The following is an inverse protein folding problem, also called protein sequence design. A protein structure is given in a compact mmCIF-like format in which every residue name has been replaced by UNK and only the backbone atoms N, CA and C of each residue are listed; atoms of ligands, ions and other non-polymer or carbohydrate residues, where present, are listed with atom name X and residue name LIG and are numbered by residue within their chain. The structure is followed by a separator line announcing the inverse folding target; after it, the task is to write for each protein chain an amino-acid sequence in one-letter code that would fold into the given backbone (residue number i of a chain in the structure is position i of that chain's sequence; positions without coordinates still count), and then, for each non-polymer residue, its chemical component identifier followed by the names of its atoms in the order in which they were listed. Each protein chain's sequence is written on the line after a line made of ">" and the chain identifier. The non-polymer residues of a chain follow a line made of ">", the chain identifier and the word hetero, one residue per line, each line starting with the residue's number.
data_IF_030745548434
#
_entry.id   IF_030745548434
#
_cell.length_a   1.000
_cell.length_b   1.000
_cell.length_c   1.000
_cell.angle_alpha   90.00
_cell.angle_beta   90.00
_cell.angle_gamma   90.00
#
_symmetry.space_group_name_H-M   'P 1'
#
loop_
_entity.id
_entity.type
_entity.pdbx_description
1 polymer ?
#
# COMPACT_ATOMS: atom_id res chain seq x y z
N UNK A 1 -11.58 9.16 25.08
CA UNK A 1 -11.31 9.50 24.18
C UNK A 1 -11.57 9.32 22.31
N UNK A 2 -13.32 10.03 23.06
CA UNK A 2 -14.12 9.74 22.21
C UNK A 2 -14.13 10.79 20.28
N UNK A 3 -14.76 9.63 19.30
CA UNK A 3 -15.70 11.20 18.43
C UNK A 3 -14.66 11.80 17.63
N UNK A 4 -13.79 10.43 16.51
CA UNK A 4 -13.27 11.36 15.01
C UNK A 4 -13.83 10.46 14.28
N UNK A 5 -15.18 9.50 13.98
CA UNK A 5 -15.62 9.43 13.40
C UNK A 5 -17.05 9.14 12.31
N UNK A 6 -17.19 10.52 12.89
CA UNK A 6 -18.40 11.05 12.65
C UNK A 6 -18.29 12.96 12.20
N UNK A 7 -18.34 12.81 11.13
CA UNK A 7 -19.08 13.79 9.73
C UNK A 7 -18.45 13.67 8.25
N UNK A 8 -19.02 12.50 7.80
CA UNK A 8 -19.16 12.24 6.22
C UNK A 8 -19.73 13.26 6.04
N UNK A 9 -19.90 14.24 5.76
CA UNK A 9 -21.72 15.34 5.32
C UNK A 9 -22.20 14.42 4.85
N UNK A 10 -23.45 14.08 4.78
CA UNK A 10 -24.65 13.84 4.29
C UNK A 10 -24.94 14.57 3.64
N UNK A 11 -24.66 14.63 2.35
CA UNK A 11 -25.24 15.48 1.62
C UNK A 11 -26.53 14.21 0.71
N UNK A 12 -27.67 14.76 1.11
CA UNK A 12 -28.64 14.22 0.55
C UNK A 12 -28.73 13.79 -1.06
N UNK A 13 -28.62 12.57 -1.49
CA UNK A 13 -28.93 12.31 -2.74
C UNK A 13 -30.29 11.92 -3.08
N UNK A 14 -31.14 12.97 -3.59
CA UNK A 14 -32.29 12.60 -3.90
C UNK A 14 -32.19 10.95 -5.18
N UNK A 15 -33.40 10.20 -4.53
CA UNK A 15 -33.46 9.06 -5.21
C UNK A 15 -35.10 9.36 -6.06
N UNK A 16 -35.22 9.01 -7.19
CA UNK A 16 -36.44 8.26 -8.47
C UNK A 16 -36.85 8.00 -6.95
N UNK A 17 -38.64 8.02 -7.24
CA UNK A 17 -39.42 7.82 -6.33
C UNK A 17 -39.87 6.22 -6.10
N UNK A 18 -39.95 5.66 -7.34
CA UNK A 18 -39.85 4.17 -7.02
C UNK A 18 -38.67 3.27 -6.36
N UNK A 19 -37.47 4.31 -6.27
CA UNK A 19 -36.57 3.33 -5.40
C UNK A 19 -36.90 3.81 -3.27
N UNK A 20 -37.65 4.74 -3.56
CA UNK A 20 -37.83 5.33 -2.05
C UNK A 20 -39.39 4.12 -1.43
N UNK A 21 -39.80 4.08 -2.08
CA UNK A 21 -41.19 3.02 -2.00
C UNK A 21 -40.53 1.67 -1.74
N UNK A 22 -39.46 1.12 -2.66
CA UNK A 22 -38.58 -0.27 -2.62
C UNK A 22 -37.86 -0.43 -0.74
N UNK A 23 -36.98 1.22 -0.80
CA UNK A 23 -36.45 1.31 0.12
C UNK A 23 -37.58 1.51 1.79
N UNK A 24 -38.71 1.57 1.65
CA UNK A 24 -39.65 1.27 3.14
C UNK A 24 -40.27 0.65 3.04
N UNK A 25 -40.92 -0.66 2.04
CA UNK A 25 -40.88 -1.60 1.92
C UNK A 25 -39.70 -2.60 2.74
N UNK A 26 -38.59 -2.27 2.28
CA UNK A 26 -37.39 -3.05 3.01
C UNK A 26 -36.83 -2.99 4.37
N UNK A 27 -37.35 -1.70 4.66
CA UNK A 27 -37.12 -1.28 5.94
C UNK A 27 -38.32 -2.11 7.34
N UNK A 28 -39.64 -1.86 6.30
CA UNK A 28 -40.61 -2.99 7.37
C UNK A 28 -40.23 -4.41 7.49
N UNK A 29 -39.40 -5.17 6.09
CA UNK A 29 -39.04 -6.30 6.33
C UNK A 29 -37.88 -6.79 6.63
N UNK A 30 -37.45 -5.55 7.58
CA UNK A 30 -35.68 -5.66 8.14
C UNK A 30 -35.88 -7.05 8.88
N UNK A 31 -34.88 -7.69 8.59
CA UNK A 31 -34.27 -9.25 9.15
C UNK A 31 -33.18 -8.90 10.39
N UNK A 32 -33.03 -8.18 10.79
CA UNK A 32 -32.11 -8.15 11.75
C UNK A 32 -30.92 -6.90 11.90
N UNK A 33 -30.48 -6.13 13.14
CA UNK A 33 -28.70 -5.21 12.71
C UNK A 33 -27.98 -6.26 13.42
N UNK A 34 -26.66 -5.82 12.08
CA UNK A 34 -25.25 -5.94 12.65
C UNK A 34 -24.72 -5.78 13.60
N UNK A 35 -23.80 -6.03 14.61
CA UNK A 35 -23.00 -5.65 15.50
C UNK A 35 -22.70 -4.25 15.46
N UNK A 36 -22.42 -3.18 14.30
CA UNK A 36 -22.09 -1.90 14.01
C UNK A 36 -23.69 -1.28 14.12
N UNK A 37 -24.92 -2.29 14.14
CA UNK A 37 -26.39 -1.20 14.39
C UNK A 37 -26.69 -1.33 12.84
N UNK A 38 -26.08 -1.57 11.91
CA UNK A 38 -26.74 -1.64 10.24
C UNK A 38 -27.69 -2.55 9.94
N UNK A 39 -28.86 -2.28 9.88
CA UNK A 39 -30.06 -2.92 9.07
C UNK A 39 -29.88 -3.95 7.74
N UNK A 40 -30.16 -5.03 8.12
CA UNK A 40 -29.67 -6.08 7.43
C UNK A 40 -30.85 -6.07 6.44
N UNK A 41 -31.39 -6.53 5.89
CA UNK A 41 -32.42 -6.93 4.63
C UNK A 41 -32.26 -7.86 4.24
N UNK A 42 -32.88 -9.11 3.23
CA UNK A 42 -33.51 -10.07 2.72
C UNK A 42 -33.67 -9.76 0.88
N UNK A 43 -32.55 -9.77 0.27
CA UNK A 43 -33.13 -9.76 -1.00
C UNK A 43 -32.98 -10.65 -2.24
N UNK A 44 -34.20 -10.75 -3.37
CA UNK A 44 -33.66 -11.51 -4.23
C UNK A 44 -32.50 -11.40 -4.99
N UNK A 45 -31.31 -12.72 -5.03
CA UNK A 45 -30.26 -12.65 -5.99
C UNK A 45 -30.77 -11.85 -7.44
N UNK A 46 -31.59 -11.99 -8.10
CA UNK A 46 -32.11 -11.75 -9.64
C UNK A 46 -32.00 -9.99 -9.32
N UNK A 47 -32.43 -9.42 -8.42
CA UNK A 47 -32.24 -7.99 -8.36
C UNK A 47 -31.16 -7.25 -7.91
N UNK A 48 -30.44 -8.06 -8.18
CA UNK A 48 -28.80 -7.23 -7.38
C UNK A 48 -28.07 -7.82 -8.91
N UNK A 49 -27.37 -6.66 -9.51
CA UNK A 49 -26.72 -6.00 -10.52
C UNK A 49 -25.07 -6.24 -10.06
N UNK A 50 -24.26 -6.73 -10.77
CA UNK A 50 -23.13 -6.56 -10.78
C UNK A 50 -22.54 -5.04 -10.67
N UNK A 51 -21.27 -5.87 -10.13
CA UNK A 51 -20.12 -3.63 -9.68
C UNK A 51 -19.72 -3.59 -11.03
N UNK A 52 -20.12 -2.45 -11.60
CA UNK A 52 -19.41 -2.38 -12.69
C UNK A 52 -17.61 -2.18 -12.48
N UNK A 53 -17.46 -1.67 -10.94
CA UNK A 53 -15.82 -1.11 -10.62
C UNK A 53 -15.41 -2.53 -10.18
N UNK A 54 -15.88 -3.90 -10.36
CA UNK A 54 -14.82 -4.90 -10.23
C UNK A 54 -13.54 -4.47 -10.72
N UNK A 55 -12.59 -5.07 -10.18
CA UNK A 55 -11.16 -4.91 -10.81
C UNK A 55 -11.06 -6.19 -10.80
N UNK A 56 -11.62 -7.44 -10.11
CA UNK A 56 -10.82 -8.94 -9.77
C UNK A 56 -11.94 -9.36 -11.15
N UNK A 57 -11.30 -10.06 -11.99
CA UNK A 57 -11.75 -10.88 -13.24
C UNK A 57 -11.77 -12.08 -12.86
N UNK A 58 -10.90 -12.63 -12.10
CA UNK A 58 -10.06 -14.11 -12.17
C UNK A 58 -11.32 -14.79 -10.52
N UNK A 59 -11.85 -15.73 -10.27
CA UNK A 59 -11.76 -16.28 -9.48
C UNK A 59 -11.56 -17.67 -9.67
N UNK A 60 -10.60 -18.55 -8.46
CA UNK A 60 -10.39 -19.97 -8.56
C UNK A 60 -11.29 -20.54 -8.28
N UNK A 61 -12.06 -21.50 -9.34
CA UNK A 61 -13.31 -21.89 -9.34
C UNK A 61 -12.94 -22.91 -7.95
N UNK A 62 -12.70 -23.60 -7.31
CA UNK A 62 -12.48 -24.22 -6.22
C UNK A 62 -12.71 -24.05 -5.38
N UNK A 63 -12.02 -22.72 -4.68
CA UNK A 63 -12.28 -21.93 -3.68
C UNK A 63 -13.78 -20.80 -3.50
N UNK A 64 -14.26 -20.73 -5.15
CA UNK A 64 -15.80 -20.56 -5.06
C UNK A 64 -17.05 -21.62 -4.59
N UNK A 65 -16.49 -22.88 -4.98
CA UNK A 65 -17.27 -24.13 -4.69
C UNK A 65 -17.12 -24.52 -3.53
N UNK A 66 -15.90 -24.48 -2.32
CA UNK A 66 -16.07 -24.44 -1.52
C UNK A 66 -17.25 -23.47 -0.72
N UNK A 67 -16.55 -22.29 -1.14
CA UNK A 67 -17.98 -21.21 -0.63
C UNK A 67 -19.04 -21.73 -0.56
N UNK A 68 -19.54 -21.82 -1.85
CA UNK A 68 -20.73 -21.92 -2.65
C UNK A 68 -21.60 -23.49 -1.44
N UNK A 69 -20.94 -24.26 -1.57
CA UNK A 69 -21.10 -25.86 -0.70
C UNK A 69 -21.16 -25.48 0.69
N UNK A 70 -20.76 -24.33 1.37
CA UNK A 70 -20.47 -24.11 2.57
C UNK A 70 -22.10 -23.03 2.61
N UNK A 71 -22.19 -22.27 1.94
CA UNK A 71 -23.53 -21.19 2.18
C UNK A 71 -24.68 -22.14 1.65
N UNK A 72 -24.56 -23.50 1.15
CA UNK A 72 -25.61 -24.11 1.20
C UNK A 72 -26.13 -24.92 2.45
N UNK A 73 -24.99 -25.25 2.85
CA UNK A 73 -25.55 -25.81 4.36
C UNK A 73 -25.79 -24.82 5.39
N UNK A 74 -25.14 -23.60 5.54
CA UNK A 74 -24.80 -22.80 6.65
C UNK A 74 -25.93 -20.81 6.09
N UNK A 75 -26.06 -21.12 5.16
CA UNK A 75 -26.13 -19.62 4.32
C UNK A 75 -25.32 -19.01 4.35
N UNK A 76 -25.65 -17.56 4.31
CA UNK A 76 -24.76 -16.04 4.19
C UNK A 76 -24.47 -15.67 5.45
N UNK A 77 -23.52 -15.93 6.28
CA UNK A 77 -23.20 -15.35 7.78
C UNK A 77 -22.95 -14.16 7.56
N UNK A 78 -22.22 -13.14 6.38
CA UNK A 78 -22.03 -11.90 6.50
C UNK A 78 -22.55 -11.59 5.35
N UNK A 79 -23.44 -10.69 5.04
CA UNK A 79 -24.39 -9.71 4.61
C UNK A 79 -23.62 -8.90 3.48
N UNK A 80 -23.78 -9.60 2.13
CA UNK A 80 -23.12 -8.15 1.24
C UNK A 80 -23.74 -6.64 1.46
N UNK A 81 -22.73 -5.59 0.47
CA UNK A 81 -23.12 -4.48 0.33
C UNK A 81 -23.80 -4.21 -0.97
N UNK A 82 -24.71 -3.49 -0.54
CA UNK A 82 -25.62 -3.14 -2.18
C UNK A 82 -25.98 -1.36 -1.96
N UNK A 83 -25.93 -1.24 -3.14
CA UNK A 83 -26.92 0.41 -3.32
C UNK A 83 -27.75 0.41 -4.08
N UNK A 84 -28.77 1.30 -4.28
CA UNK A 84 -29.64 1.61 -4.99
C UNK A 84 -29.28 1.91 -6.38
N UNK A 85 -30.39 1.32 -7.28
CA UNK A 85 -29.46 1.15 -8.70
C UNK A 85 -31.15 1.78 -9.37
N UNK A 86 -31.29 1.78 -10.68
CA UNK A 86 -32.32 1.97 -11.64
C UNK A 86 -33.63 0.93 -11.43
N UNK A 87 -35.02 1.57 -12.00
CA UNK A 87 -35.97 0.50 -11.91
C UNK A 87 -35.85 -0.19 -10.65
N UNK A 88 -36.21 0.16 -9.46
CA UNK A 88 -35.80 -0.69 -7.99
C UNK A 88 -34.91 -1.95 -8.07
N UNK A 89 -33.99 -1.97 -8.52
CA UNK A 89 -32.81 -3.45 -8.41
C UNK A 89 -31.83 -2.45 -8.21
N UNK A 90 -30.64 -3.41 -7.55
CA UNK A 90 -29.76 -3.02 -6.56
C UNK A 90 -28.09 -3.40 -7.20
N UNK A 91 -27.35 -2.58 -7.04
CA UNK A 91 -25.77 -2.89 -7.73
C UNK A 91 -25.13 -3.41 -6.19
N UNK A 92 -24.55 -4.10 -6.65
CA UNK A 92 -23.39 -4.66 -5.62
C UNK A 92 -22.30 -3.53 -5.55
N UNK A 93 -21.89 -3.23 -4.15
CA UNK A 93 -20.70 -2.89 -4.14
C UNK A 93 -19.89 -3.91 -3.23
N UNK A 94 -20.25 -4.27 -2.25
CA UNK A 94 -18.91 -5.48 -1.40
C UNK A 94 -19.55 -6.89 -1.25
N UNK A 95 -18.58 -8.02 -2.01
CA UNK A 95 -19.21 -9.32 -1.48
C UNK A 95 -19.32 -10.40 -3.01
N UNK A 96 -18.65 -9.61 -3.81
CA UNK A 96 -18.98 -10.27 -5.27
C UNK A 96 -18.61 -12.14 -5.10
N UNK A 97 -17.49 -12.62 -4.31
CA UNK A 97 -17.85 -13.67 -4.01
C UNK A 97 -18.83 -14.85 -3.48
N UNK A 98 -19.60 -13.98 -2.10
CA UNK A 98 -20.49 -14.42 -1.89
C UNK A 98 -21.67 -14.32 -2.54
N UNK A 99 -22.38 -13.14 -3.99
CA UNK A 99 -23.18 -13.20 -4.56
C UNK A 99 -22.88 -14.30 -5.62
N UNK A 100 -21.63 -14.40 -6.12
CA UNK A 100 -21.68 -15.41 -7.10
C UNK A 100 -21.74 -17.40 -6.71
N UNK A 101 -21.10 -17.45 -5.19
CA UNK A 101 -21.11 -18.51 -4.29
C UNK A 101 -22.83 -19.10 -3.78
N UNK A 102 -23.75 -17.69 -3.81
CA UNK A 102 -24.84 -17.57 -3.32
C UNK A 102 -25.71 -18.27 -4.77
N UNK A 103 -25.75 -17.88 -5.99
CA UNK A 103 -25.92 -17.75 -7.13
C UNK A 103 -25.60 -19.76 -7.52
N UNK A 104 -24.65 -19.99 -7.22
CA UNK A 104 -23.95 -21.43 -7.67
C UNK A 104 -24.71 -22.30 -6.63
N UNK A 105 -24.76 -22.18 -5.36
CA UNK A 105 -25.61 -22.86 -4.30
C UNK A 105 -27.71 -22.55 -4.66
N UNK A 106 -27.49 -22.55 -5.86
CA UNK A 106 -29.21 -22.22 -5.83
C UNK A 106 -30.00 -21.41 -4.88
N UNK A 107 -29.44 -20.29 -4.36
CA UNK A 107 -30.07 -19.64 -2.95
C UNK A 107 -30.90 -18.50 -3.72
N UNK A 108 -32.25 -18.40 -3.59
CA UNK A 108 -32.97 -17.49 -4.09
C UNK A 108 -32.29 -16.07 -3.73
N UNK A 109 -32.50 -16.13 -2.45
CA UNK A 109 -32.05 -14.60 -1.28
C UNK A 109 -30.92 -14.43 -0.97
N UNK A 110 -30.48 -13.15 -0.46
CA UNK A 110 -29.13 -12.95 -0.04
C UNK A 110 -29.36 -11.92 0.95
N UNK A 111 -28.72 -11.82 2.10
CA UNK A 111 -28.79 -10.91 3.57
C UNK A 111 -28.23 -9.59 2.80
N UNK A 112 -28.16 -8.35 3.01
CA UNK A 112 -27.70 -7.60 2.52
C UNK A 112 -27.56 -6.07 3.04
N UNK A 113 -27.32 -5.36 2.88
CA UNK A 113 -26.92 -4.11 3.85
C UNK A 113 -27.18 -3.15 2.68
N UNK A 114 -27.99 -1.92 2.50
CA UNK A 114 -28.20 -1.33 1.74
C UNK A 114 -27.72 0.38 2.51
N UNK A 115 -26.54 0.19 1.23
CA UNK A 115 -25.49 1.64 1.38
C UNK A 115 -26.61 3.16 0.58
N UNK A 116 -26.60 3.96 1.22
CA UNK A 116 -27.45 5.08 -0.09
C UNK A 116 -25.81 5.51 -0.42
N UNK A 117 -24.84 5.26 -0.69
CA UNK A 117 -23.93 6.08 -1.67
C UNK A 117 -23.71 6.54 -2.88
N UNK A 118 -23.25 7.37 -3.61
CA UNK A 118 -22.88 7.56 -4.63
C UNK A 118 -22.36 7.05 -5.67
N UNK A 119 -22.64 6.70 -6.85
CA UNK A 119 -21.41 5.48 -7.62
C UNK A 119 -19.87 5.83 -7.36
N UNK A 120 -19.68 7.06 -6.92
CA UNK A 120 -18.55 7.32 -7.32
C UNK A 120 -17.61 7.02 -5.70
N UNK A 121 -18.78 7.16 -4.59
CA UNK A 121 -18.24 6.36 -3.38
C UNK A 121 -18.09 4.80 -3.38
N UNK A 122 -19.10 4.66 -4.00
CA UNK A 122 -19.61 3.18 -4.56
C UNK A 122 -17.59 2.12 -4.88
N UNK A 123 -17.86 2.94 -5.78
CA UNK A 123 -16.43 2.42 -6.49
C UNK A 123 -14.92 2.71 -5.61
N UNK A 124 -15.20 4.07 -5.06
CA UNK A 124 -14.24 4.82 -3.94
C UNK A 124 -14.05 3.23 -3.03
N UNK A 125 -15.15 2.79 -2.32
CA UNK A 125 -15.56 1.47 -1.37
C UNK A 125 -14.52 0.41 -1.85
N UNK A 126 -15.00 -0.21 -3.19
CA UNK A 126 -14.74 -1.15 -3.94
C UNK A 126 -13.44 -0.99 -3.76
N UNK A 127 -12.68 -0.01 -4.73
CA UNK A 127 -11.09 0.37 -4.32
C UNK A 127 -10.51 0.13 -3.29
N UNK A 128 -10.67 0.18 -1.99
CA UNK A 128 -10.64 0.54 -0.91
C UNK A 128 -10.83 -0.77 0.06
N UNK A 129 -11.62 -1.74 0.02
CA UNK A 129 -11.56 -3.13 -0.18
C UNK A 129 -10.87 -3.61 -0.27
N UNK A 130 -10.31 -3.79 -2.17
CA UNK A 130 -9.46 -4.48 -2.86
C UNK A 130 -8.31 -4.22 -2.13
N UNK A 131 -7.65 -2.87 -1.88
CA UNK A 131 -6.50 -2.38 -1.53
C UNK A 131 -5.78 -3.32 -0.08
N UNK A 132 -6.76 -3.74 0.40
CA UNK A 132 -7.14 -3.87 1.93
C UNK A 132 -6.69 -5.41 1.69
N UNK A 133 -7.00 -6.15 0.71
CA UNK A 133 -6.29 -7.93 0.18
C UNK A 133 -4.69 -8.38 0.79
N UNK A 134 -4.88 -9.03 1.28
CA UNK A 134 -3.17 -9.41 1.69
C UNK A 134 -2.39 -9.81 0.32
N UNK A 135 -2.85 -10.12 -0.76
CA UNK A 135 -2.12 -10.59 -2.13
C UNK A 135 -1.67 -9.47 -3.39
N UNK A 136 -2.18 -8.19 -3.01
CA UNK A 136 -1.99 -7.61 -4.01
C UNK A 136 -0.36 -7.73 -3.99
N UNK A 137 0.20 -7.49 -5.22
CA UNK A 137 1.51 -7.37 -6.30
C UNK A 137 1.84 -5.66 -5.73
N UNK A 138 2.82 -5.42 -5.13
CA UNK A 138 3.45 -3.44 -5.06
C UNK A 138 3.10 -3.02 -6.09
N UNK A 139 2.76 -3.42 -7.27
CA UNK A 139 2.30 -2.43 -8.53
C UNK A 139 0.90 -2.35 -8.76
N UNK A 140 0.47 -3.20 -8.60
CA UNK A 140 -0.91 -3.56 -8.00
C UNK A 140 -1.58 -2.50 -7.28
N UNK A 141 -0.92 -2.19 -6.22
CA UNK A 141 -1.32 -1.27 -4.99
C UNK A 141 -0.79 0.20 -5.15
N UNK A 142 -0.03 0.15 -6.19
CA UNK A 142 0.52 1.32 -6.58
C UNK A 142 -0.43 2.04 -7.60
N UNK A 143 -1.07 1.59 -8.60
CA UNK A 143 -2.17 1.16 -9.04
C UNK A 143 -3.04 2.08 -8.67
N UNK A 144 -3.70 1.19 -7.48
CA UNK A 144 -4.84 1.08 -7.10
C UNK A 144 -4.82 2.64 -6.13
N UNK A 145 -3.68 3.15 -5.62
CA UNK A 145 -3.21 4.55 -4.95
C UNK A 145 -3.55 5.61 -6.15
N UNK A 146 -2.48 5.30 -6.99
CA UNK A 146 -2.78 6.60 -7.89
C UNK A 146 -4.25 6.63 -8.91
N UNK A 147 -5.20 5.38 -8.79
CA UNK A 147 -6.17 5.79 -8.82
C UNK A 147 -7.38 6.14 -8.28
N UNK A 148 -7.17 6.01 -6.75
CA UNK A 148 -7.87 6.70 -5.95
C UNK A 148 -7.50 8.47 -5.50
N UNK A 149 -6.21 8.89 -6.21
CA UNK A 149 -5.76 9.67 -6.54
C UNK A 149 -6.05 11.12 -7.46
N UNK A 150 -6.23 9.95 -8.52
CA UNK A 150 -6.93 10.77 -9.64
C UNK A 150 -8.31 10.69 -10.59
N UNK A 151 -8.72 9.94 -10.39
CA UNK A 151 -10.14 9.55 -10.61
C UNK A 151 -11.41 10.26 -8.97
N UNK A 152 -10.52 9.82 -8.01
CA UNK A 152 -11.45 10.29 -7.03
C UNK A 152 -11.49 11.55 -6.17
N UNK A 153 -10.02 12.09 -6.56
CA UNK A 153 -9.45 13.73 -6.41
C UNK A 153 -8.88 12.96 -4.72
N UNK A 154 -8.75 12.23 -3.90
CA UNK A 154 -8.75 12.13 -2.49
C UNK A 154 -6.58 12.28 -2.40
N UNK A 155 -6.70 12.95 -1.47
CA UNK A 155 -4.90 13.32 -0.96
C UNK A 155 -4.19 11.99 -0.35
N UNK A 156 -3.33 12.15 -0.95
CA UNK A 156 -2.40 11.01 -0.07
C UNK A 156 -2.23 10.71 1.26
N UNK A 157 -3.10 12.05 2.02
CA UNK A 157 -3.19 11.69 3.84
C UNK A 157 -4.36 10.61 3.90
N UNK A 158 -5.90 10.92 2.97
CA UNK A 158 -7.15 10.34 2.76
C UNK A 158 -6.91 9.14 2.57
N UNK A 159 -6.33 9.07 1.46
CA UNK A 159 -5.84 7.42 0.80
C UNK A 159 -5.28 6.74 2.15
N UNK A 160 -4.38 7.45 2.58
CA UNK A 160 -3.24 6.64 3.47
C UNK A 160 -4.47 6.18 5.06
N UNK A 161 -4.78 7.21 5.28
CA UNK A 161 -5.96 6.62 6.29
C UNK A 161 -7.04 5.65 5.94
N UNK A 162 -7.88 5.83 4.89
CA UNK A 162 -8.73 4.58 4.62
C UNK A 162 -7.69 3.18 4.24
N UNK A 163 -6.52 3.32 3.62
CA UNK A 163 -5.83 2.44 3.64
C UNK A 163 -5.14 1.81 4.58
N UNK A 164 -5.58 2.65 5.72
CA UNK A 164 -4.60 1.99 7.38
C UNK A 164 -2.75 2.53 6.64
N UNK A 165 -2.39 3.22 5.85
CA UNK A 165 -0.89 2.94 5.84
C UNK A 165 -0.69 4.74 5.78
N UNK A 166 1.11 4.70 6.34
CA UNK A 166 1.23 6.32 6.27
C UNK A 166 1.13 6.87 4.69
N UNK A 167 0.79 8.30 4.75
CA UNK A 167 0.87 8.98 3.49
C UNK A 167 2.27 9.35 2.71
N UNK A 168 3.52 9.01 3.65
CA UNK A 168 4.79 8.59 2.79
C UNK A 168 4.92 7.34 2.13
N UNK A 169 4.14 6.13 2.69
CA UNK A 169 3.83 5.02 1.89
C UNK A 169 2.79 4.90 0.82
N UNK A 170 2.15 5.86 0.84
CA UNK A 170 1.27 6.18 -0.55
C UNK A 170 1.96 6.51 -1.26
N UNK A 171 2.88 7.91 -1.24
CA UNK A 171 3.85 8.37 -1.84
C UNK A 171 4.28 7.84 -2.74
N UNK A 172 5.88 6.98 -1.77
CA UNK A 172 6.50 6.09 -2.45
C UNK A 172 5.72 4.99 -3.43
N UNK A 173 4.49 4.29 -3.34
CA UNK A 173 3.97 3.55 -4.03
C UNK A 173 3.52 4.11 -5.17
N UNK A 174 2.84 5.28 -5.19
CA UNK A 174 2.66 6.34 -6.11
C UNK A 174 3.90 6.44 -7.46
N UNK A 175 4.92 6.59 -6.73
CA UNK A 175 6.29 7.04 -7.31
C UNK A 175 6.89 5.72 -8.09
N UNK A 176 6.43 4.21 -7.59
CA UNK A 176 7.20 3.11 -8.57
C UNK A 176 6.49 3.47 -9.81
N UNK A 177 5.33 3.63 -10.26
CA UNK A 177 4.59 3.73 -11.64
C UNK A 177 5.55 4.90 -12.23
N UNK A 178 6.29 5.59 -11.72
CA UNK A 178 7.28 6.32 -12.76
C UNK A 178 8.60 6.10 -12.92
N UNK A 179 8.72 4.43 -12.55
CA UNK A 179 9.89 3.29 -12.18
C UNK A 179 10.16 2.98 -14.13
N UNK A 180 10.83 3.12 -14.23
CA UNK A 180 11.43 2.52 -16.27
C UNK A 180 10.46 0.85 -16.28
N UNK A 181 10.09 0.78 -17.17
CA UNK A 181 8.83 -0.18 -17.33
C UNK A 181 9.88 -1.46 -17.22
N UNK A 182 11.03 -1.99 -17.18
CA UNK A 182 11.79 -2.99 -16.96
C UNK A 182 12.03 -3.19 -15.64
N UNK A 183 11.70 -2.11 -14.82
CA UNK A 183 11.82 -2.02 -13.50
C UNK A 183 10.35 -2.66 -12.66
N UNK A 184 9.27 -2.32 -13.38
CA UNK A 184 8.32 -2.55 -13.16
C UNK A 184 7.65 -3.88 -13.33
N UNK A 185 7.77 -4.32 -14.31
CA UNK A 185 8.16 -5.92 -14.72
C UNK A 185 9.04 -7.04 -13.70
N UNK A 186 9.68 -6.73 -13.48
CA UNK A 186 10.74 -6.96 -12.83
C UNK A 186 10.16 -7.33 -10.69
N UNK A 187 9.11 -5.94 -10.29
CA UNK A 187 8.59 -5.83 -9.10
C UNK A 187 6.73 -6.91 -9.27
N UNK A 188 6.36 -6.96 -10.47
CA UNK A 188 5.63 -7.90 -10.71
C UNK A 188 5.78 -9.43 -11.22
N UNK A 189 7.40 -9.61 -11.64
CA UNK A 189 6.98 -11.38 -11.51
C UNK A 189 7.96 -11.64 -9.89
N UNK A 190 8.35 -10.85 -8.84
CA UNK A 190 8.77 -10.92 -7.68
C UNK A 190 10.35 -10.82 -7.78
N UNK A 191 11.02 -10.62 -8.75
CA UNK A 191 12.29 -10.64 -9.17
C UNK A 191 13.14 -9.72 -8.17
N UNK A 192 12.42 -8.41 -7.98
CA UNK A 192 12.73 -7.43 -7.38
C UNK A 192 11.49 -7.13 -6.42
N UNK A 193 11.91 -6.63 -5.20
CA UNK A 193 10.93 -6.32 -4.17
C UNK A 193 10.39 -4.71 -3.54
N UNK A 194 9.33 -4.40 -3.42
CA UNK A 194 9.52 -3.46 -2.46
C UNK A 194 10.37 -2.54 -2.57
N UNK A 195 10.66 -3.15 -1.46
CA UNK A 195 12.45 -1.83 -1.10
C UNK A 195 13.67 -1.93 -1.98
N UNK A 196 13.35 -3.03 -2.91
CA UNK A 196 14.66 -2.19 -3.72
C UNK A 196 14.00 -1.75 -4.90
N UNK A 197 13.33 -1.44 -5.31
CA UNK A 197 12.46 -0.10 -6.11
C UNK A 197 12.04 1.04 -4.99
N UNK A 198 11.82 0.91 -4.17
CA UNK A 198 12.20 2.30 -3.18
C UNK A 198 14.11 2.64 -3.02
N UNK A 199 14.52 2.06 -3.08
CA UNK A 199 15.75 1.99 -3.45
C UNK A 199 16.20 3.32 -4.25
N UNK A 200 15.83 2.18 -5.60
CA UNK A 200 15.94 2.84 -6.69
C UNK A 200 15.59 4.60 -7.04
N UNK A 201 14.05 4.57 -6.55
CA UNK A 201 13.15 5.91 -6.19
C UNK A 201 14.23 7.09 -6.03
N UNK A 202 15.65 7.08 -5.07
CA UNK A 202 16.30 8.38 -5.10
C UNK A 202 17.47 7.77 -6.63
N UNK A 203 17.36 7.56 -7.45
CA UNK A 203 18.36 7.87 -8.92
C UNK A 203 17.25 9.09 -9.48
N UNK A 204 17.71 9.62 -9.87
CA UNK A 204 17.14 10.92 -11.26
C UNK A 204 17.10 10.39 -12.98
N UNK A 205 17.89 9.23 -12.78
CA UNK A 205 18.06 9.16 -14.60
C UNK A 205 17.60 7.47 -14.61
N UNK A 206 16.74 7.35 -15.64
CA UNK A 206 15.93 5.97 -15.94
C UNK A 206 16.79 5.10 -16.52
N UNK A 207 17.67 5.55 -16.90
CA UNK A 207 19.01 5.04 -17.19
C UNK A 207 20.04 4.23 -16.15
N UNK A 208 19.89 4.79 -15.43
CA UNK A 208 21.15 4.49 -14.04
C UNK A 208 19.60 3.45 -13.24
N UNK A 209 18.96 4.35 -13.07
CA UNK A 209 17.76 2.93 -12.48
C UNK A 209 17.68 1.39 -13.22
N UNK A 210 17.69 1.68 -14.56
CA UNK A 210 17.72 0.19 -15.30
C UNK A 210 18.99 -0.72 -14.97
N UNK A 211 19.90 0.07 -15.05
CA UNK A 211 21.23 -0.45 -14.73
C UNK A 211 21.58 -1.07 -13.52
N UNK A 212 21.11 -0.43 -12.50
CA UNK A 212 21.03 -0.79 -10.66
C UNK A 212 20.53 -2.05 -10.80
N UNK A 213 18.88 -1.98 -11.31
CA UNK A 213 17.92 -2.59 -11.29
C UNK A 213 18.75 -3.89 -11.71
N UNK A 214 18.85 -4.45 -12.94
CA UNK A 214 19.12 -5.40 -13.76
C UNK A 214 20.75 -5.95 -12.65
N UNK A 215 21.66 -5.24 -12.51
CA UNK A 215 22.31 -5.26 -11.57
C UNK A 215 22.14 -6.63 -9.83
N UNK A 216 21.14 -5.34 -9.56
CA UNK A 216 20.35 -6.43 -8.29
C UNK A 216 20.09 -7.48 -9.00
N UNK A 217 19.28 -7.65 -9.97
CA UNK A 217 18.59 -9.10 -9.81
C UNK A 217 19.51 -9.98 -10.16
N UNK A 218 20.81 -9.78 -11.49
CA UNK A 218 21.94 -10.51 -11.36
C UNK A 218 22.80 -11.26 -10.33
N UNK A 219 23.16 -10.22 -9.67
CA UNK A 219 23.98 -10.75 -8.19
C UNK A 219 23.01 -10.88 -7.10
N UNK A 220 21.54 -10.54 -7.27
CA UNK A 220 20.80 -11.05 -6.08
C UNK A 220 20.96 -10.57 -4.55
N UNK A 221 21.05 -8.92 -5.22
CA UNK A 221 22.08 -8.37 -4.37
C UNK A 221 20.58 -8.36 -3.12
N UNK A 222 21.46 -7.65 -1.45
CA UNK A 222 20.83 -7.53 -0.63
C UNK A 222 20.10 -5.82 -0.93
N UNK A 223 19.41 -5.18 -0.52
CA UNK A 223 17.91 -4.01 -0.11
C UNK A 223 19.42 -3.30 0.25
N UNK A 224 20.24 -3.68 1.32
CA UNK A 224 21.28 -2.75 1.95
C UNK A 224 22.40 -2.26 1.01
N UNK A 225 22.93 -3.53 0.49
CA UNK A 225 23.58 -3.26 -0.58
C UNK A 225 23.41 -2.24 -1.60
N UNK A 226 22.14 -2.52 -2.60
CA UNK A 226 21.77 -1.28 -3.70
C UNK A 226 21.63 -0.16 -2.94
N UNK A 227 21.15 0.45 -1.18
CA UNK A 227 21.41 1.43 -0.80
C UNK A 227 22.05 1.96 -0.62
N UNK A 228 23.48 1.04 -0.67
CA UNK A 228 24.66 1.91 -0.14
C UNK A 228 25.21 2.22 -1.65
N UNK A 229 25.34 1.41 -2.91
CA UNK A 229 25.45 1.85 -4.17
C UNK A 229 24.50 2.83 -4.82
N UNK A 230 23.34 2.98 -4.46
CA UNK A 230 22.42 3.95 -4.85
C UNK A 230 22.99 5.55 -4.28
N UNK A 231 23.07 5.53 -3.19
CA UNK A 231 23.88 6.75 -2.00
C UNK A 231 25.17 7.19 -2.76
N UNK A 232 25.46 6.31 -2.92
CA UNK A 232 27.51 6.83 -3.76
C UNK A 232 26.94 7.44 -4.93
N UNK A 233 25.85 7.14 -5.72
CA UNK A 233 25.95 7.58 -7.39
C UNK A 233 25.28 9.22 -7.07
N UNK A 234 24.12 8.82 -6.32
CA UNK A 234 23.10 10.31 -5.97
C UNK A 234 23.85 11.91 -5.22
N UNK A 235 24.82 11.16 -4.40
CA UNK A 235 25.28 12.49 -4.04
C UNK A 235 25.70 13.80 -5.28
N UNK A 236 25.33 14.52 -4.92
CA UNK A 236 25.51 15.79 -6.30
C UNK A 236 27.11 15.99 -6.64
N UNK A 237 26.94 15.75 -7.64
CA UNK A 237 28.32 15.96 -8.62
C UNK A 237 28.68 17.55 -8.48
N UNK A 238 29.34 17.78 -7.38
CA UNK A 238 29.12 19.48 -7.31
C UNK A 238 30.87 19.61 -7.43
N UNK A 239 31.02 20.04 -8.65
CA UNK A 239 31.71 20.90 -9.17
C UNK A 239 33.40 20.59 -9.16
N UNK A 240 34.47 20.03 -10.19
CA UNK A 240 35.37 20.87 -10.23
C UNK A 240 36.44 19.76 -9.55
N UNK A 241 36.95 19.04 -10.55
CA UNK A 241 38.49 18.56 -10.94
C UNK A 241 38.78 17.60 -10.43
N UNK A 242 39.52 16.46 -11.38
CA UNK A 242 40.03 15.27 -11.17
C UNK A 242 41.08 14.98 -10.76
N UNK A 243 41.05 13.49 -10.84
CA UNK A 243 41.88 13.10 -10.23
C UNK A 243 42.09 12.07 -8.80
N UNK A 244 41.97 10.16 -9.07
CA UNK A 244 42.10 9.74 -8.58
C UNK A 244 41.76 9.42 -6.72
N UNK A 245 40.88 8.17 -6.33
CA UNK A 245 41.14 7.43 -5.11
C UNK A 245 40.31 8.50 -4.13
N UNK A 246 39.35 7.82 -3.54
CA UNK A 246 38.16 7.79 -2.89
C UNK A 246 37.47 9.18 -2.75
N UNK A 247 36.30 9.10 -3.29
CA UNK A 247 35.59 10.78 -3.60
C UNK A 247 35.31 11.08 -1.74
N UNK A 248 36.01 12.14 -1.61
CA UNK A 248 35.64 13.20 -0.55
C UNK A 248 34.22 13.98 -0.69
N UNK A 249 33.43 12.97 -0.09
CA UNK A 249 31.89 14.10 0.18
C UNK A 249 32.41 15.15 1.10
N UNK A 250 31.91 16.74 0.86
CA UNK A 250 31.98 17.68 1.64
C UNK A 250 31.16 17.23 2.98
N UNK A 251 32.52 17.45 3.88
CA UNK A 251 32.04 16.79 4.75
C UNK A 251 32.33 18.20 5.94
N UNK A 252 31.09 18.48 7.07
CA UNK A 252 31.54 19.73 7.67
C UNK A 252 32.87 19.57 8.37
N UNK A 253 33.51 20.84 8.17
CA UNK A 253 35.35 21.06 8.78
C UNK A 253 34.95 20.38 9.97
N UNK A 254 34.42 20.60 10.72
CA UNK A 254 33.99 20.06 12.27
C UNK A 254 34.05 18.21 12.90
N UNK A 255 33.10 17.92 11.16
CA UNK A 255 32.84 16.20 11.10
C UNK A 255 34.80 15.74 10.81
N UNK A 256 35.46 16.63 10.22
CA UNK A 256 36.43 16.04 9.48
C UNK A 256 37.43 16.26 10.51
N UNK A 257 37.54 17.17 11.39
CA UNK A 257 38.52 17.49 12.66
C UNK A 257 38.23 16.33 13.77
N UNK A 258 37.27 16.22 14.06
CA UNK A 258 36.36 14.94 15.21
C UNK A 258 36.66 13.70 14.66
N UNK A 259 36.95 13.72 12.93
CA UNK A 259 37.38 12.08 12.65
C UNK A 259 38.81 12.00 12.51
N UNK A 260 39.41 12.82 12.36
CA UNK A 260 40.89 12.85 12.65
C UNK A 260 41.42 12.70 13.92
N UNK A 261 40.87 13.27 14.83
CA UNK A 261 40.81 13.37 16.56
C UNK A 261 40.40 11.63 17.47
N UNK A 262 38.87 11.20 16.36
CA UNK A 262 38.74 9.69 16.79
C UNK A 262 39.83 8.67 16.15
N UNK A 263 40.23 8.55 14.42
CA UNK A 263 41.32 8.23 14.30
C UNK A 263 42.54 8.18 14.66
N UNK A 264 43.53 9.14 15.85
CA UNK A 264 44.65 9.20 16.51
C UNK A 264 44.20 8.87 17.56
N UNK A 265 43.02 8.83 18.19
CA UNK A 265 42.92 8.62 19.52
C UNK A 265 42.71 7.01 19.61
N UNK A 266 42.47 6.44 18.19
CA UNK A 266 41.70 4.98 18.33
C UNK A 266 42.94 3.94 17.63
N UNK A 267 43.95 4.80 16.88
CA UNK A 267 44.70 3.93 16.02
C UNK A 267 44.49 3.01 14.96
N UNK A 268 42.71 3.50 14.63
CA UNK A 268 42.02 2.78 13.61
C UNK A 268 41.18 4.02 12.85
N UNK A 269 40.63 3.22 11.83
CA UNK A 269 40.08 3.70 10.54
C UNK A 269 39.11 4.59 11.18
N UNK A 270 38.55 5.56 11.29
CA UNK A 270 37.06 5.83 11.24
C UNK A 270 36.46 6.46 10.11
N UNK A 271 34.88 6.54 10.04
CA UNK A 271 34.63 7.18 9.15
C UNK A 271 33.28 7.76 9.71
N UNK A 272 33.02 8.89 9.57
CA UNK A 272 31.73 9.90 10.08
C UNK A 272 30.89 9.97 9.30
N UNK A 273 29.93 9.69 9.24
CA UNK A 273 29.01 9.99 8.33
C UNK A 273 27.76 10.78 8.85
N UNK A 274 27.75 12.40 8.46
CA UNK A 274 26.46 12.89 9.43
C UNK A 274 25.14 14.06 8.67
N UNK A 275 24.64 13.98 8.73
CA UNK A 275 23.36 14.71 8.09
C UNK A 275 22.70 15.14 9.28
N UNK A 276 23.41 17.02 8.95
CA UNK A 276 22.24 17.76 9.87
C UNK A 276 22.24 17.14 11.70
N UNK A 277 23.55 17.03 11.89
CA UNK A 277 23.22 16.46 13.44
C UNK A 277 22.54 15.15 13.68
N UNK A 278 22.59 14.38 12.97
CA UNK A 278 22.37 13.01 13.10
C UNK A 278 23.21 12.32 11.98
N UNK A 279 24.05 11.18 12.77
CA UNK A 279 24.88 10.50 11.95
C UNK A 279 25.16 9.22 12.09
N UNK A 280 26.38 8.58 11.48
CA UNK A 280 26.85 6.80 12.01
C UNK A 280 28.14 7.18 12.12
N UNK A 281 28.75 6.74 12.95
CA UNK A 281 29.89 6.79 13.06
C UNK A 281 30.57 5.39 13.13
N UNK A 282 31.44 4.49 11.64
CA UNK A 282 31.87 3.28 11.76
C UNK A 282 33.43 3.61 12.03
N UNK A 283 33.97 2.26 12.69
CA UNK A 283 35.03 1.99 13.38
C UNK A 283 35.57 0.95 12.56
N UNK A 284 36.35 0.77 11.63
CA UNK A 284 37.23 -0.45 10.99
C UNK A 284 38.53 -0.78 12.28
N UNK A 285 38.20 -2.21 12.36
CA UNK A 285 39.02 -3.13 13.60
C UNK A 285 39.47 -4.28 12.71
N UNK A 286 40.58 -4.58 13.06
CA UNK A 286 41.44 -5.60 12.24
C UNK A 286 41.47 -6.81 13.17
N UNK A 287 41.40 -6.77 14.53
CA UNK A 287 41.52 -7.52 15.54
C UNK A 287 40.22 -7.66 16.90
N UNK A 288 40.44 -8.78 17.71
CA UNK A 288 39.39 -8.93 18.38
C UNK A 288 39.81 -8.01 19.70
N UNK A 289 41.07 -7.34 19.86
CA UNK A 289 42.04 -6.80 20.88
C UNK A 289 41.47 -5.66 20.25
N UNK A 290 41.70 -5.02 18.93
CA UNK A 290 41.08 -3.68 18.80
C UNK A 290 39.85 -3.32 19.03
N UNK A 291 38.32 -4.41 19.12
CA UNK A 291 37.57 -3.87 19.59
C UNK A 291 37.12 -4.17 20.96
N UNK A 292 37.77 -4.65 21.71
CA UNK A 292 38.43 -4.56 23.24
C UNK A 292 38.13 -3.34 23.63
N UNK A 293 39.72 -2.74 22.88
CA UNK A 293 39.71 -1.11 23.36
C UNK A 293 38.87 -0.41 22.86
N UNK A 294 38.35 -0.44 21.51
CA UNK A 294 37.18 0.63 21.25
C UNK A 294 36.01 0.53 22.66
N UNK A 295 35.37 -0.62 22.79
CA UNK A 295 34.50 -1.12 23.10
C UNK A 295 34.87 -0.54 25.04
N UNK A 296 35.97 -0.48 25.34
CA UNK A 296 36.64 -0.03 26.79
C UNK A 296 36.83 1.70 26.57
N UNK A 297 37.24 2.13 25.81
CA UNK A 297 36.87 3.43 25.77
C UNK A 297 35.62 4.09 25.69
N UNK A 298 34.74 3.39 24.76
CA UNK A 298 32.77 3.95 24.69
C UNK A 298 32.48 4.00 26.33
N UNK A 299 33.00 3.30 27.28
CA UNK A 299 32.69 2.67 28.22
C UNK A 299 33.40 3.55 29.47
N UNK A 300 34.18 4.32 29.34
CA UNK A 300 34.94 5.09 29.77
C UNK A 300 35.59 4.81 31.00
N UNK A 301 36.01 3.38 30.77
CA UNK A 301 37.66 3.11 31.19
C UNK A 301 38.47 2.81 30.42
#
# INVERSE_FOLDING_TARGET
>A
MDSALGKLAETPVAFPSAVAGTLEQLHAAASGQTPEGETVFILGIDQIDHNPYQTRREFDPESLKELADSIQVQGVLQPIVVRPGKEGRFILVLGERRLRASRMAGRPTIPVIVKRVSEQQAAEMTLVENLQRQQLNCVEQAEAFANLSTQFKLTQEEIGRRAGVSREQVSNYIRLLALPEGVIGALQKGTLTYTHARALLHLRDNVQIWKFAQRAIQEKMSVAKLEDLVLDVSAPIGSGDSTTQGGARWVDPNVKSAQRLLEEALGMRVRIRDRGGRGRIVIEYATLDDFDQVVGMLKGK
#
